data_IF_492786978049
#
_entry.id   IF_492786978049
#
_cell.length_a   1.000
_cell.length_b   1.000
_cell.length_c   1.000
_cell.angle_alpha   90.00
_cell.angle_beta   90.00
_cell.angle_gamma   90.00
#
_symmetry.space_group_name_H-M   'P 1'
#
loop_
_entity.id
_entity.type
_entity.pdbx_description
1 polymer ?
#
# COMPACT_ATOMS: atom_id res chain seq x y z
N UNK A 1 -9.48 16.65 15.29
CA UNK A 1 -8.39 16.01 15.78
C UNK A 1 -9.65 14.62 14.68
N UNK A 2 -8.96 15.02 13.01
CA UNK A 2 -9.68 13.98 11.96
C UNK A 2 -8.56 13.41 11.28
N UNK A 3 -8.08 12.27 12.41
CA UNK A 3 -7.44 11.04 11.51
C UNK A 3 -7.83 9.84 12.60
N UNK A 4 -7.83 8.70 11.68
CA UNK A 4 -7.72 7.21 11.33
C UNK A 4 -6.30 6.86 12.08
N UNK A 5 -6.81 5.98 13.19
CA UNK A 5 -5.81 4.80 13.65
C UNK A 5 -4.80 3.99 12.79
N UNK A 6 -6.15 3.57 11.59
CA UNK A 6 -5.14 2.64 10.83
C UNK A 6 -6.48 2.81 8.94
N UNK A 7 -6.05 2.51 7.74
CA UNK A 7 -6.39 2.27 6.89
C UNK A 7 -5.97 1.26 6.12
N UNK A 8 -7.32 0.28 5.97
CA UNK A 8 -6.79 -0.71 5.01
C UNK A 8 -7.08 -0.51 3.08
N UNK A 9 -7.09 -0.45 2.46
CA UNK A 9 -6.90 -0.70 0.91
C UNK A 9 -6.89 -2.51 0.30
N UNK A 10 -8.05 -2.85 -0.19
CA UNK A 10 -7.44 -4.09 -0.21
C UNK A 10 -8.57 -4.14 -2.08
N UNK A 11 -7.98 -4.19 -2.95
CA UNK A 11 -8.23 -4.73 -4.23
C UNK A 11 -8.77 -3.40 -5.28
N UNK A 12 -8.27 -2.28 -4.58
CA UNK A 12 -8.26 -1.08 -5.15
C UNK A 12 -6.98 -0.42 -5.64
N UNK A 13 -5.95 -0.84 -5.23
CA UNK A 13 -4.54 -1.04 -6.07
C UNK A 13 -4.34 -1.42 -6.77
N UNK A 14 -4.52 -1.26 -7.92
CA UNK A 14 -5.12 -2.19 -9.44
C UNK A 14 -4.51 -1.28 -10.28
N UNK A 15 -5.05 -2.10 -11.64
CA UNK A 15 -4.42 -1.60 -12.90
C UNK A 15 -5.59 -0.90 -13.79
N UNK A 16 -5.50 0.34 -14.09
CA UNK A 16 -6.79 1.06 -13.89
C UNK A 16 -7.53 1.70 -13.22
N UNK A 17 -7.40 1.19 -11.73
CA UNK A 17 -7.85 2.39 -10.23
C UNK A 17 -7.16 3.24 -10.27
N UNK A 18 -6.68 3.16 -8.95
CA UNK A 18 -5.87 4.34 -8.27
C UNK A 18 -4.03 4.27 -8.49
N UNK A 19 -4.37 5.10 -9.06
CA UNK A 19 -2.63 5.16 -9.10
C UNK A 19 -1.73 5.35 -7.29
N UNK A 20 -0.33 5.25 -8.12
CA UNK A 20 0.44 5.08 -6.69
C UNK A 20 0.36 6.34 -5.40
N UNK A 21 0.57 7.66 -6.72
CA UNK A 21 0.39 8.91 -6.19
C UNK A 21 -0.85 8.86 -4.90
N UNK A 22 -2.04 7.91 -4.77
CA UNK A 22 -3.26 8.07 -3.98
C UNK A 22 -2.76 7.53 -2.40
N UNK A 23 -1.03 6.89 -2.69
CA UNK A 23 -0.66 6.36 -1.39
C UNK A 23 -0.22 7.80 -0.22
N UNK A 24 0.04 9.20 -0.53
CA UNK A 24 -0.06 10.16 0.02
C UNK A 24 -1.01 10.31 0.98
N UNK A 25 -2.36 10.35 0.22
CA UNK A 25 -3.57 10.43 0.50
C UNK A 25 -4.13 9.50 1.91
N UNK A 26 -3.59 8.07 2.15
CA UNK A 26 -3.19 7.23 3.05
C UNK A 26 -2.67 7.91 4.05
N UNK A 27 -1.11 8.46 4.42
CA UNK A 27 -0.24 9.00 4.53
C UNK A 27 -1.35 10.20 5.04
N UNK A 28 -1.90 10.90 4.77
CA UNK A 28 -2.36 12.22 4.83
C UNK A 28 -3.33 12.57 5.92
N UNK A 29 -4.43 11.10 6.10
CA UNK A 29 -5.77 10.87 6.81
C UNK A 29 -5.54 9.71 8.17
N UNK A 30 -4.28 8.96 8.22
CA UNK A 30 -3.68 8.40 8.89
C UNK A 30 -2.90 9.26 10.28
N UNK A 31 -3.34 9.09 11.52
CA UNK A 31 -2.42 9.40 12.49
C UNK A 31 -0.87 9.17 12.66
N UNK A 32 0.21 9.51 13.08
CA UNK A 32 1.19 8.82 13.63
C UNK A 32 1.32 8.09 14.43
N UNK A 33 1.88 7.13 14.27
CA UNK A 33 1.69 5.74 14.94
C UNK A 33 0.71 5.06 14.34
N UNK A 34 -0.36 5.41 13.82
CA UNK A 34 -1.22 4.68 13.18
C UNK A 34 -0.62 3.66 11.82
N UNK A 35 -1.62 2.93 10.87
CA UNK A 35 -1.27 1.82 10.44
C UNK A 35 -1.67 2.18 8.84
N UNK A 36 -1.01 1.69 7.78
CA UNK A 36 -1.78 2.21 6.28
C UNK A 36 -1.45 0.44 5.84
N UNK A 37 -2.39 -0.19 5.56
CA UNK A 37 -2.43 -1.51 5.08
C UNK A 37 -2.89 -1.80 3.61
N UNK A 38 -2.45 -2.48 2.89
CA UNK A 38 -2.70 -2.62 1.39
C UNK A 38 -2.23 -4.16 0.87
N UNK A 39 -2.88 -4.51 -0.15
CA UNK A 39 -2.87 -5.65 -1.14
C UNK A 39 -2.00 -4.61 -2.48
N UNK A 40 -1.37 -5.34 -2.86
CA UNK A 40 -0.85 -4.97 -4.04
C UNK A 40 0.01 -5.96 -4.99
N UNK A 41 -0.36 -5.70 -6.10
CA UNK A 41 0.47 -6.82 -7.28
C UNK A 41 1.83 -6.64 -7.49
N UNK A 42 2.76 -7.75 -7.42
CA UNK A 42 4.33 -7.58 -7.29
C UNK A 42 4.71 -6.47 -8.83
N UNK A 43 3.96 -6.97 -10.04
CA UNK A 43 4.22 -6.23 -11.12
C UNK A 43 3.76 -4.98 -11.32
N UNK A 44 2.66 -4.23 -10.41
CA UNK A 44 2.34 -3.11 -10.06
C UNK A 44 3.30 -2.43 -9.23
N UNK A 45 3.75 -3.28 -8.25
CA UNK A 45 5.08 -2.78 -7.28
C UNK A 45 6.28 -2.06 -8.18
N UNK A 46 6.56 -2.96 -9.24
CA UNK A 46 8.08 -2.96 -9.94
C UNK A 46 7.52 -1.61 -11.01
N UNK A 47 6.37 -1.81 -11.94
CA UNK A 47 6.60 -1.09 -13.35
C UNK A 47 5.20 0.08 -12.87
N UNK A 48 4.33 -0.14 -11.90
CA UNK A 48 3.22 0.61 -11.74
C UNK A 48 3.17 2.44 -11.35
N UNK A 49 5.09 2.65 -10.52
CA UNK A 49 5.45 3.53 -9.96
C UNK A 49 5.46 3.54 -8.27
N UNK A 50 4.19 2.19 -8.16
CA UNK A 50 4.31 2.42 -6.68
C UNK A 50 5.77 2.14 -5.31
N UNK A 51 6.62 1.63 -6.54
CA UNK A 51 8.12 1.60 -5.57
C UNK A 51 8.59 2.56 -5.52
N UNK A 52 8.78 3.66 -6.41
CA UNK A 52 9.36 5.17 -6.47
C UNK A 52 8.60 5.77 -5.41
N UNK A 53 6.92 5.68 -4.88
CA UNK A 53 6.22 6.80 -4.15
C UNK A 53 6.72 5.95 -2.87
N UNK A 54 6.41 4.56 -2.40
CA UNK A 54 6.70 4.09 -1.37
C UNK A 54 8.31 4.29 -1.14
N UNK A 55 9.03 4.31 -1.91
CA UNK A 55 10.64 4.71 -1.31
C UNK A 55 10.72 6.22 -0.92
N UNK A 56 9.74 7.16 -1.76
CA UNK A 56 9.82 8.85 -1.43
C UNK A 56 9.40 8.86 -0.10
N UNK A 57 8.05 7.98 -0.24
CA UNK A 57 7.36 8.39 1.66
C UNK A 57 8.37 7.61 2.66
N UNK A 58 9.46 6.25 2.43
CA UNK A 58 9.63 6.41 3.59
C UNK A 58 11.12 7.05 3.68
N UNK A 59 11.70 7.13 2.57
CA UNK A 59 13.07 8.30 2.77
C UNK A 59 12.88 9.81 3.04
N UNK A 60 11.34 10.02 2.92
CA UNK A 60 10.82 11.65 3.51
C UNK A 60 10.72 11.55 5.26
N UNK A 61 10.28 10.39 5.68
CA UNK A 61 10.17 9.96 7.36
C UNK A 61 8.31 10.16 7.12
N UNK A 62 7.78 9.83 6.24
CA UNK A 62 6.37 9.97 6.09
C UNK A 62 5.70 8.54 7.02
N UNK A 63 6.58 7.17 6.14
CA UNK A 63 5.98 6.04 7.40
C UNK A 63 7.10 5.15 7.14
N UNK A 64 6.92 3.95 7.58
CA UNK A 64 8.40 3.00 7.63
C UNK A 64 7.27 1.41 7.77
N UNK A 65 7.78 0.95 6.47
CA UNK A 65 7.80 -0.50 6.48
C UNK A 65 7.39 -1.74 7.83
N UNK A 66 6.42 -1.89 8.02
CA UNK A 66 6.53 -2.97 9.11
C UNK A 66 6.26 -4.05 8.82
N UNK A 67 5.72 -4.71 7.95
CA UNK A 67 5.61 -6.13 7.55
C UNK A 67 5.38 -6.10 5.82
N UNK A 68 6.11 -6.91 5.12
CA UNK A 68 5.36 -7.21 3.70
C UNK A 68 5.24 -8.61 3.52
N UNK A 69 3.97 -8.93 3.54
CA UNK A 69 3.69 -10.73 3.09
C UNK A 69 4.06 -11.14 1.88
N UNK A 70 4.34 -12.61 2.07
CA UNK A 70 4.96 -13.66 1.08
C UNK A 70 3.67 -12.98 -0.44
N UNK A 71 4.12 -13.43 -1.11
CA UNK A 71 3.20 -13.08 -2.78
C UNK A 71 1.82 -14.51 -2.42
N UNK A 72 0.85 -14.16 -2.70
CA UNK A 72 -0.03 -15.00 -2.14
C UNK A 72 -1.11 -15.00 -3.98
N UNK A 73 -1.99 -15.97 -4.16
CA UNK A 73 -3.25 -15.88 -4.83
C UNK A 73 -4.78 -15.78 -4.03
N UNK A 74 -5.09 -14.48 -4.13
CA UNK A 74 -5.77 -13.08 -4.02
C UNK A 74 -7.00 -14.01 -3.91
N UNK A 75 -7.22 -13.90 -6.02
CA UNK A 75 -8.25 -14.74 -6.55
C UNK A 75 -7.96 -15.65 -7.34
N UNK A 76 -8.08 -16.81 -6.77
CA UNK A 76 -7.66 -18.26 -7.51
C UNK A 76 -8.71 -18.73 -7.97
N UNK A 77 -10.09 -18.36 -7.95
CA UNK A 77 -10.79 -18.56 -8.93
C UNK A 77 -10.86 -17.27 -10.23
N UNK A 78 -10.90 -16.40 -10.12
CA UNK A 78 -11.16 -14.96 -10.97
C UNK A 78 -9.75 -14.79 -11.94
N UNK A 79 -8.39 -15.15 -11.00
CA UNK A 79 -7.42 -14.64 -11.27
C UNK A 79 -6.47 -15.73 -10.99
N UNK A 80 -6.23 -16.50 -11.21
CA UNK A 80 -5.74 -18.23 -11.13
C UNK A 80 -3.90 -17.47 -10.98
N UNK A 81 -3.88 -16.65 -12.09
CA UNK A 81 -2.16 -16.08 -12.70
C UNK A 81 -1.72 -15.23 -11.74
N UNK A 82 -2.31 -14.61 -10.88
CA UNK A 82 -2.12 -13.29 -10.66
C UNK A 82 -1.56 -13.48 -8.93
N UNK A 83 -0.52 -12.69 -8.71
CA UNK A 83 -0.63 -12.72 -7.22
C UNK A 83 -0.61 -10.97 -6.55
N UNK A 84 -0.64 -11.33 -5.04
CA UNK A 84 -0.83 -9.91 -4.87
C UNK A 84 0.09 -10.50 -3.16
N UNK A 85 0.82 -9.41 -2.51
CA UNK A 85 1.01 -9.51 -1.39
C UNK A 85 0.05 -8.04 -0.53
N UNK A 86 0.68 -8.56 0.72
CA UNK A 86 0.27 -7.77 1.84
C UNK A 86 1.31 -6.57 2.11
N UNK A 87 1.43 -5.36 2.24
CA UNK A 87 2.34 -4.15 2.96
C UNK A 87 1.85 -3.48 4.27
N UNK A 88 2.59 -3.48 4.76
CA UNK A 88 1.72 -2.86 6.33
C UNK A 88 3.41 -1.88 6.68
N UNK A 89 2.21 -0.41 6.10
CA UNK A 89 3.31 0.57 6.92
C UNK A 89 2.98 1.77 8.21
N UNK A 90 3.70 2.04 8.98
CA UNK A 90 3.57 2.54 10.29
C UNK A 90 3.62 4.52 9.57
N UNK A 91 2.29 5.16 9.90
CA UNK A 91 2.94 6.92 9.53
C UNK A 91 3.20 7.14 10.70
N UNK A 92 4.56 7.80 10.51
CA UNK A 92 6.19 8.26 11.24
C UNK A 92 5.50 9.79 11.27
N UNK A 93 4.80 10.81 10.82
CA UNK A 93 5.06 11.90 10.56
C UNK A 93 3.36 12.76 9.51
#
# INVERSE_FOLDING_TARGET
TDSFDAALSVGVLTVGHAPASSLNELVRVVRPGGHIIFTLRPDLYEDGGFKEVQTTLESEGKWKLVEMGDPMQALPKGEPDVLHQVWVYEVTS
#
